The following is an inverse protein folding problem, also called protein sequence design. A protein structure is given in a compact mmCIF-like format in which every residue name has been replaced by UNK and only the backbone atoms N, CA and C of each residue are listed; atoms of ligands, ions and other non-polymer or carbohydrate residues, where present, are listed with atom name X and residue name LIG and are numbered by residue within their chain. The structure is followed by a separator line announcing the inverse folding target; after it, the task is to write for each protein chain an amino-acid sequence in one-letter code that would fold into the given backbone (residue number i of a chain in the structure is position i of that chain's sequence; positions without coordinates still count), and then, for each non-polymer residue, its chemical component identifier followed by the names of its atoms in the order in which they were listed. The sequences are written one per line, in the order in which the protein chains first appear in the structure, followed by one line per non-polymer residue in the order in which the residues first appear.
data_IF_583484753924
#
_entry.id   IF_583484753924
#
_cell.length_a   1.000
_cell.length_b   1.000
_cell.length_c   1.000
_cell.angle_alpha   90.00
_cell.angle_beta   90.00
_cell.angle_gamma   90.00
#
_symmetry.space_group_name_H-M   'P 1'
#
loop_
_entity.id
_entity.type
_entity.pdbx_description
1 polymer ?
#
# COMPACT_ATOMS: atom_id res chain seq x y z
N UNK A 1 3.10 -6.96 19.26
CA UNK A 1 3.29 -5.57 18.30
C UNK A 1 3.96 -4.50 19.08
N UNK A 2 4.18 -3.97 17.85
CA UNK A 2 5.52 -3.18 17.95
C UNK A 2 4.48 -1.43 17.84
N UNK A 3 4.54 -0.81 19.05
CA UNK A 3 4.42 0.66 19.48
C UNK A 3 5.90 1.73 19.08
N UNK A 4 5.72 2.86 18.62
CA UNK A 4 6.17 3.23 18.25
C UNK A 4 6.33 4.67 19.06
N UNK A 5 7.54 4.73 20.20
CA UNK A 5 7.10 5.58 21.66
C UNK A 5 7.87 7.30 20.97
N UNK A 6 8.66 7.21 19.56
CA UNK A 6 8.94 8.24 19.61
C UNK A 6 7.90 9.39 19.17
N UNK A 7 8.13 10.65 19.18
CA UNK A 7 6.99 11.82 18.38
C UNK A 7 7.55 11.85 16.98
N UNK A 8 6.18 11.57 16.43
CA UNK A 8 6.43 11.84 14.71
C UNK A 8 7.19 13.21 14.43
N UNK A 9 8.39 12.68 13.44
CA UNK A 9 9.15 14.05 13.09
C UNK A 9 8.46 14.29 11.92
N UNK A 10 8.13 16.30 12.35
CA UNK A 10 7.36 16.88 11.68
C UNK A 10 8.64 17.75 10.55
N UNK A 11 8.48 16.87 9.30
CA UNK A 11 9.59 17.83 8.04
C UNK A 11 9.04 19.13 7.69
N UNK A 12 7.71 18.81 7.40
CA UNK A 12 7.14 20.45 6.81
C UNK A 12 6.51 21.54 7.99
N UNK A 13 6.23 22.74 7.83
CA UNK A 13 5.42 23.63 8.47
C UNK A 13 4.43 23.41 8.40
N UNK A 14 3.12 23.73 9.11
CA UNK A 14 2.17 24.20 8.97
C UNK A 14 1.46 24.60 7.98
N UNK A 15 1.90 25.51 7.52
CA UNK A 15 1.49 26.22 6.25
C UNK A 15 2.06 25.40 5.13
N UNK A 16 3.28 24.62 5.16
CA UNK A 16 3.46 24.46 3.96
C UNK A 16 2.57 22.76 3.51
N UNK A 17 1.88 21.86 4.89
CA UNK A 17 1.13 20.88 4.62
C UNK A 17 -0.40 21.77 3.94
N UNK A 18 -0.67 22.44 4.70
CA UNK A 18 -1.82 23.28 3.68
C UNK A 18 -1.59 23.58 2.81
N UNK A 19 -0.42 24.28 2.00
CA UNK A 19 -0.09 24.40 0.65
C UNK A 19 -0.17 23.43 -0.08
N UNK A 20 0.31 22.37 0.18
CA UNK A 20 0.13 20.56 -0.23
C UNK A 20 -1.23 20.25 -0.30
N UNK A 21 -1.76 20.29 0.29
CA UNK A 21 -3.23 19.76 0.69
C UNK A 21 -3.83 20.30 -0.64
N UNK A 22 -3.88 21.97 -0.35
CA UNK A 22 -4.64 22.92 -1.71
C UNK A 22 -3.93 22.74 -2.65
N UNK A 23 -2.78 22.49 -2.94
CA UNK A 23 -2.37 21.83 -4.43
C UNK A 23 -3.29 20.44 -4.55
N UNK A 24 -3.08 19.78 -3.90
CA UNK A 24 -3.67 18.57 -3.91
C UNK A 24 -5.38 18.28 -4.86
N UNK A 25 -5.73 19.12 -3.66
CA UNK A 25 -7.25 19.91 -4.63
C UNK A 25 -7.39 20.61 -5.58
N UNK A 26 -6.58 21.09 -6.23
CA UNK A 26 -6.50 21.43 -7.46
C UNK A 26 -6.65 20.32 -8.03
N UNK A 27 -5.42 19.90 -8.20
CA UNK A 27 -5.29 19.13 -9.09
C UNK A 27 -6.79 17.69 -9.14
N UNK A 28 -7.22 17.50 -8.27
CA UNK A 28 -8.46 16.89 -8.04
C UNK A 28 -9.47 17.73 -8.83
N UNK A 29 -9.90 19.13 -8.52
CA UNK A 29 -10.60 19.83 -9.26
C UNK A 29 -10.68 20.16 -10.71
N UNK A 30 -9.58 20.37 -10.88
CA UNK A 30 -8.92 21.15 -12.19
C UNK A 30 -8.31 20.03 -13.17
N UNK A 31 -7.49 19.19 -13.13
CA UNK A 31 -6.90 17.89 -14.12
C UNK A 31 -7.63 16.79 -13.51
N UNK A 32 -8.64 16.20 -12.45
CA UNK A 32 -9.01 14.90 -12.25
C UNK A 32 -8.35 13.79 -12.80
N UNK A 33 -8.33 12.63 -12.32
CA UNK A 33 -7.50 11.50 -11.78
C UNK A 33 -9.08 10.03 -12.72
N UNK A 34 -7.93 9.61 -13.75
CA UNK A 34 -8.42 8.54 -14.75
C UNK A 34 -8.85 7.15 -14.05
N UNK A 35 -9.77 7.04 -14.06
CA UNK A 35 -10.69 5.95 -13.11
C UNK A 35 -10.92 4.63 -14.59
N UNK A 36 -9.99 3.35 -14.99
CA UNK A 36 -10.13 2.96 -15.97
C UNK A 36 -11.42 1.50 -15.54
N UNK A 37 -12.14 1.77 -14.82
CA UNK A 37 -13.18 1.13 -14.52
C UNK A 37 -14.81 1.36 -14.80
N UNK A 38 -15.58 1.01 -15.14
CA UNK A 38 -16.92 1.77 -15.71
C UNK A 38 -17.82 1.83 -13.77
N UNK A 39 -18.04 0.32 -13.57
CA UNK A 39 -18.49 0.82 -12.06
C UNK A 39 -18.00 1.81 -11.44
N UNK A 40 -16.77 2.01 -11.35
CA UNK A 40 -15.71 2.88 -10.21
C UNK A 40 -16.62 4.42 -10.92
N UNK A 41 -16.45 4.51 -12.24
CA UNK A 41 -17.04 6.27 -12.99
C UNK A 41 -18.56 5.98 -12.50
N UNK A 42 -19.01 5.34 -12.73
CA UNK A 42 -20.68 4.84 -12.45
C UNK A 42 -20.87 5.64 -10.57
N UNK A 43 -20.29 4.96 -9.70
CA UNK A 43 -20.37 5.41 -8.10
C UNK A 43 -19.80 7.03 -8.13
N UNK A 44 -18.99 7.91 -8.65
CA UNK A 44 -18.32 8.49 -8.96
C UNK A 44 -19.34 9.65 -9.37
N UNK A 45 -19.90 9.30 -10.78
CA UNK A 45 -21.20 10.29 -11.34
C UNK A 45 -22.64 10.01 -10.62
N UNK A 46 -22.95 9.03 -10.00
CA UNK A 46 -24.00 9.10 -8.93
C UNK A 46 -23.89 9.67 -7.89
N UNK A 47 -22.74 10.27 -7.61
CA UNK A 47 -22.37 10.87 -5.92
C UNK A 47 -22.13 12.22 -6.55
N UNK A 48 -22.17 12.83 -7.85
CA UNK A 48 -22.72 14.45 -8.40
C UNK A 48 -21.29 14.53 -8.93
N UNK A 49 -19.60 13.79 -8.86
CA UNK A 49 -19.16 14.05 -9.67
C UNK A 49 -19.44 14.19 -10.88
N UNK A 50 -18.45 15.33 -11.71
CA UNK A 50 -18.07 15.14 -12.70
C UNK A 50 -17.61 14.65 -13.24
N UNK A 51 -17.99 13.48 -14.35
CA UNK A 51 -17.40 12.31 -15.43
C UNK A 51 -16.96 12.79 -17.03
N UNK A 52 -15.80 12.73 -17.07
CA UNK A 52 -15.35 13.02 -18.92
C UNK A 52 -14.85 11.93 -19.62
N UNK A 53 -15.20 11.62 -19.84
CA UNK A 53 -14.86 9.84 -20.28
C UNK A 53 -14.44 8.62 -19.30
N UNK A 54 -12.93 8.70 -18.97
CA UNK A 54 -12.61 8.07 -17.86
C UNK A 54 -12.17 9.08 -17.00
N UNK A 55 -12.29 9.43 -16.65
CA UNK A 55 -11.51 11.42 -15.64
C UNK A 55 -13.00 11.93 -14.99
N UNK A 56 -12.40 11.50 -14.06
CA UNK A 56 -13.29 12.08 -12.55
C UNK A 56 -12.60 13.25 -12.00
N UNK A 57 -13.56 14.45 -12.46
CA UNK A 57 -13.11 15.93 -11.65
C UNK A 57 -14.10 15.50 -9.94
N UNK A 58 -13.16 15.15 -8.52
CA UNK A 58 -13.21 15.35 -7.37
C UNK A 58 -13.67 16.84 -6.45
N UNK A 59 -15.11 17.00 -6.20
CA UNK A 59 -14.99 18.24 -5.68
C UNK A 59 -14.19 18.30 -4.36
N UNK A 60 -13.41 19.51 -3.55
CA UNK A 60 -12.50 19.07 -2.37
C UNK A 60 -13.31 18.98 -1.01
N UNK A 61 -14.79 19.00 -1.30
CA UNK A 61 -15.84 18.75 -0.11
C UNK A 61 -16.08 17.54 0.12
N UNK A 62 -16.89 17.24 -1.28
CA UNK A 62 -16.76 15.76 -1.03
C UNK A 62 -15.42 14.63 -0.86
N UNK A 63 -14.21 15.44 -1.65
CA UNK A 63 -13.27 14.59 -1.19
C UNK A 63 -12.98 13.86 0.56
N UNK A 64 -13.01 15.40 1.14
CA UNK A 64 -12.78 15.22 2.71
C UNK A 64 -13.91 14.39 3.35
N UNK A 65 -15.01 14.79 3.33
CA UNK A 65 -16.42 14.15 3.70
C UNK A 65 -16.26 12.99 3.47
N UNK A 66 -15.85 12.11 2.22
CA UNK A 66 -15.40 10.85 2.00
C UNK A 66 -14.15 10.09 2.80
N UNK A 67 -13.22 10.49 2.89
CA UNK A 67 -11.78 10.54 3.44
C UNK A 67 -12.23 10.39 5.11
N UNK A 68 -13.10 11.46 5.53
CA UNK A 68 -13.25 11.28 6.85
C UNK A 68 -14.23 10.66 7.31
N UNK A 69 -14.53 9.27 6.52
CA UNK A 69 -15.65 8.67 7.13
C UNK A 69 -14.63 7.00 7.39
N UNK A 70 -12.98 7.24 6.99
CA UNK A 70 -12.74 6.04 6.87
C UNK A 70 -11.74 5.76 8.56
N UNK A 71 -11.59 4.89 9.36
CA UNK A 71 -11.02 4.80 10.50
C UNK A 71 -9.49 4.90 10.67
N UNK A 72 -9.71 5.80 11.50
CA UNK A 72 -7.77 6.15 12.01
C UNK A 72 -7.38 5.25 12.61
N UNK A 73 -8.08 4.13 13.30
CA UNK A 73 -7.35 2.89 13.54
C UNK A 73 -8.39 2.08 13.73
N UNK A 74 -7.46 0.83 13.08
CA UNK A 74 -8.25 -0.41 13.14
C UNK A 74 -8.12 -1.86 13.50
N UNK A 75 -8.51 -2.71 13.89
CA UNK A 75 -8.19 -4.25 13.98
C UNK A 75 -8.09 -4.93 12.63
N UNK A 76 -6.72 -5.59 12.27
CA UNK A 76 -6.56 -6.95 11.15
C UNK A 76 -6.65 -8.06 12.16
N UNK A 77 -7.57 -8.91 12.19
CA UNK A 77 -7.75 -10.17 12.95
C UNK A 77 -6.48 -11.51 11.69
N UNK A 78 -6.10 -11.74 12.83
CA UNK A 78 -5.44 -13.24 12.15
C UNK A 78 -6.01 -14.51 12.65
N UNK A 79 -5.41 -15.58 11.83
CA UNK A 79 -6.18 -16.83 12.59
C UNK A 79 -6.07 -17.21 13.73
N UNK A 80 -5.15 -16.96 13.88
CA UNK A 80 -4.65 -17.32 15.38
C UNK A 80 -4.51 -15.74 15.65
N UNK A 81 -5.92 -15.31 16.61
CA UNK A 81 -5.79 -14.06 17.22
C UNK A 81 -5.15 -13.24 18.52
N UNK A 82 -3.71 -14.20 18.94
CA UNK A 82 -3.06 -13.46 19.29
C UNK A 82 -1.59 -12.80 18.50
N UNK A 83 -1.95 -12.91 17.17
CA UNK A 83 -1.08 -12.72 16.41
C UNK A 83 -2.06 -11.78 15.32
N UNK A 84 -3.20 -11.04 15.71
CA UNK A 84 -3.88 -10.01 15.11
C UNK A 84 -3.20 -9.03 15.77
N UNK A 85 -3.33 -7.68 14.36
CA UNK A 85 -2.55 -6.42 14.66
C UNK A 85 -3.62 -5.46 14.78
N UNK A 86 -3.27 -3.94 14.92
CA UNK A 86 -3.80 -3.06 14.87
C UNK A 86 -3.25 -2.67 14.43
N UNK A 87 -3.67 -1.40 12.93
CA UNK A 87 -3.44 -0.02 11.96
C UNK A 87 -3.48 1.01 12.59
N UNK A 88 -2.92 1.85 12.68
CA UNK A 88 -2.95 3.50 13.09
C UNK A 88 -2.17 3.71 14.38
N UNK A 89 -2.60 4.71 14.62
CA UNK A 89 -2.03 5.46 15.68
C UNK A 89 -0.28 5.18 16.04
N UNK A 90 0.03 4.80 17.14
CA UNK A 90 1.57 4.28 17.50
C UNK A 90 2.03 3.19 16.69
N UNK A 91 1.04 2.50 16.15
CA UNK A 91 1.11 1.14 16.23
C UNK A 91 2.26 0.88 14.58
N UNK A 92 3.15 0.05 14.55
CA UNK A 92 3.90 -0.59 13.21
C UNK A 92 3.87 -1.93 13.42
N UNK A 93 3.37 -2.01 12.34
CA UNK A 93 3.27 -3.22 11.24
C UNK A 93 4.27 -3.74 10.19
N UNK A 94 4.97 -4.29 10.58
CA UNK A 94 6.18 -4.77 9.14
C UNK A 94 5.51 -6.20 8.24
N UNK A 95 6.18 -5.56 7.32
CA UNK A 95 5.44 -7.01 6.07
C UNK A 95 6.63 -7.41 5.62
N UNK A 96 6.82 -8.55 5.19
CA UNK A 96 8.29 -9.03 4.31
C UNK A 96 7.86 -7.59 2.79
N UNK A 97 9.28 -8.35 1.95
CA UNK A 97 9.00 -7.67 0.46
C UNK A 97 7.99 -7.94 -0.05
N UNK A 98 7.28 -7.05 -1.06
CA UNK A 98 6.21 -7.71 -2.30
C UNK A 98 6.53 -7.66 -3.56
N UNK A 99 6.49 -7.83 -4.26
CA UNK A 99 6.32 -8.03 -5.78
C UNK A 99 7.80 -8.56 -6.60
N UNK A 100 8.84 -8.78 -5.86
CA UNK A 100 9.82 -9.44 -7.01
C UNK A 100 9.61 -10.39 -7.49
N UNK A 101 10.23 -10.35 -9.35
CA UNK A 101 10.13 -12.13 -9.77
C UNK A 101 11.31 -12.64 -9.49
N UNK A 102 12.29 -12.49 -9.25
CA UNK A 102 13.64 -13.00 -9.01
C UNK A 102 13.81 -12.81 -7.23
N UNK A 103 14.37 -14.43 -7.12
CA UNK A 103 15.70 -14.54 -5.75
C UNK A 103 16.62 -14.75 -5.62
N UNK A 104 17.50 -14.36 -4.67
CA UNK A 104 19.17 -14.41 -4.78
C UNK A 104 19.16 -15.41 -3.34
N UNK A 105 20.14 -16.48 -3.95
CA UNK A 105 21.03 -17.00 -2.48
C UNK A 105 21.98 -17.22 -3.23
N UNK A 106 23.30 -17.59 -2.19
CA UNK A 106 24.39 -17.77 -2.14
C UNK A 106 24.89 -18.65 -2.95
N UNK A 107 24.25 -19.88 -3.19
CA UNK A 107 24.44 -20.97 -3.72
C UNK A 107 23.69 -21.13 -5.18
N UNK A 108 23.18 -20.67 -5.40
CA UNK A 108 22.02 -20.67 -7.24
C UNK A 108 22.23 -19.13 -7.77
N UNK A 109 22.67 -18.50 -6.28
CA UNK A 109 22.81 -16.46 -7.38
C UNK A 109 21.20 -16.81 -7.66
N UNK A 110 20.86 -15.65 -8.73
CA UNK A 110 19.87 -14.77 -8.91
C UNK A 110 18.84 -15.50 -9.95
N UNK A 111 17.89 -16.09 -9.66
CA UNK A 111 17.06 -16.56 -10.86
C UNK A 111 15.49 -16.77 -10.44
N UNK A 112 14.94 -16.94 -11.59
CA UNK A 112 13.22 -16.65 -11.04
C UNK A 112 13.05 -17.54 -10.21
N UNK A 113 11.86 -17.00 -9.47
CA UNK A 113 11.24 -17.45 -8.29
C UNK A 113 10.66 -18.60 -7.87
N UNK A 114 9.82 -19.55 -7.14
CA UNK A 114 9.16 -20.46 -7.36
C UNK A 114 8.10 -20.76 -5.99
N UNK A 115 7.33 -21.24 -5.90
CA UNK A 115 6.16 -21.35 -4.92
C UNK A 115 7.28 -22.12 -3.36
N UNK A 116 8.18 -22.94 -3.36
CA UNK A 116 9.22 -23.51 -2.63
C UNK A 116 9.62 -21.98 -1.86
N UNK A 117 10.38 -21.36 -3.12
CA UNK A 117 10.87 -19.85 -2.28
C UNK A 117 10.14 -19.43 -1.59
N UNK A 118 8.54 -18.81 -2.33
CA UNK A 118 7.16 -18.43 -1.25
C UNK A 118 7.20 -18.52 0.07
N UNK A 119 7.12 -19.97 0.09
CA UNK A 119 6.62 -20.72 1.17
C UNK A 119 7.98 -20.74 2.18
N UNK A 120 9.04 -20.40 1.28
CA UNK A 120 10.42 -20.14 2.31
C UNK A 120 10.33 -19.19 3.08
N UNK A 121 10.02 -17.78 2.51
CA UNK A 121 9.71 -16.37 2.87
C UNK A 121 8.52 -16.70 4.07
N UNK A 122 7.31 -17.17 3.42
CA UNK A 122 6.38 -17.22 4.41
C UNK A 122 6.63 -18.05 6.05
N UNK A 123 7.38 -19.14 5.73
CA UNK A 123 8.35 -19.80 6.96
C UNK A 123 9.40 -18.72 7.93
N UNK A 124 9.67 -17.96 6.99
CA UNK A 124 11.17 -16.98 7.64
C UNK A 124 9.61 -15.77 8.40
N UNK A 125 9.19 -15.40 7.41
CA UNK A 125 8.18 -14.40 8.08
C UNK A 125 7.89 -15.19 9.79
N UNK A 126 6.78 -16.30 9.36
CA UNK A 126 6.42 -16.83 10.55
C UNK A 126 7.23 -16.95 12.12
N UNK A 127 8.49 -17.49 11.62
CA UNK A 127 9.80 -17.49 12.47
C UNK A 127 9.90 -16.12 12.78
N UNK A 128 10.19 -14.67 12.44
CA UNK A 128 10.27 -13.40 12.97
C UNK A 128 9.84 -12.86 13.40
N UNK A 129 10.25 -12.75 14.75
CA UNK A 129 9.15 -11.89 15.40
C UNK A 129 8.86 -10.16 15.36
N UNK A 130 9.74 -9.87 14.70
CA UNK A 130 9.99 -8.37 13.84
C UNK A 130 9.37 -8.10 12.76
N UNK A 131 8.93 -9.31 12.07
CA UNK A 131 7.74 -9.47 11.04
C UNK A 131 6.24 -9.45 11.69
N UNK A 132 5.18 -8.74 11.69
CA UNK A 132 4.28 -8.69 12.24
C UNK A 132 3.04 -9.20 10.77
N UNK A 133 3.00 -9.06 9.74
CA UNK A 133 2.11 -9.77 8.91
C UNK A 133 3.17 -10.62 7.77
N UNK A 134 2.37 -11.58 7.28
CA UNK A 134 3.04 -12.33 6.55
C UNK A 134 3.47 -11.95 5.08
N UNK A 135 2.63 -10.76 5.02
CA UNK A 135 2.89 -10.04 3.67
C UNK A 135 1.91 -10.41 2.49
N UNK A 136 2.20 -10.48 1.10
CA UNK A 136 1.65 -10.93 0.11
C UNK A 136 2.40 -11.50 -0.93
N UNK A 137 2.56 -11.33 -2.01
CA UNK A 137 3.66 -11.37 -3.21
C UNK A 137 4.71 -11.51 -2.65
N UNK A 138 5.17 -12.15 -1.77
CA UNK A 138 6.44 -11.61 -0.96
C UNK A 138 7.84 -12.27 -2.64
N UNK A 139 7.61 -13.43 -2.91
CA UNK A 139 8.20 -13.28 -4.31
C UNK A 139 7.43 -13.82 -5.64
N UNK A 140 7.16 -13.66 -6.38
CA UNK A 140 6.72 -14.21 -7.84
C UNK A 140 6.53 -15.63 -8.44
N UNK A 141 5.83 -16.39 -7.91
CA UNK A 141 5.93 -17.58 -8.27
C UNK A 141 6.01 -18.05 -9.76
N UNK A 142 7.20 -18.10 -10.31
CA UNK A 142 6.82 -18.59 -11.90
C UNK A 142 6.88 -19.77 -12.71
N UNK A 143 7.18 -21.07 -11.63
CA UNK A 143 6.63 -22.48 -11.83
C UNK A 143 5.12 -22.60 -11.86
N UNK A 144 4.28 -21.61 -11.51
CA UNK A 144 2.87 -21.59 -11.21
C UNK A 144 2.25 -21.11 -12.35
N UNK A 145 0.76 -21.73 -12.92
CA UNK A 145 0.27 -21.11 -13.69
C UNK A 145 -0.19 -19.66 -13.62
N UNK A 146 -0.18 -18.36 -14.48
CA UNK A 146 -0.41 -17.43 -14.10
C UNK A 146 -2.01 -16.63 -13.49
N UNK A 147 -3.02 -17.66 -14.15
CA UNK A 147 -4.60 -17.71 -13.70
C UNK A 147 -4.82 -17.80 -12.32
N UNK A 148 -4.00 -19.23 -12.02
CA UNK A 148 -4.14 -19.41 -10.50
C UNK A 148 -3.37 -19.56 -8.89
N UNK A 149 -2.70 -18.86 -9.52
CA UNK A 149 -1.36 -19.15 -8.63
C UNK A 149 -1.70 -18.43 -7.37
N UNK A 150 -2.73 -17.13 -7.58
CA UNK A 150 -2.41 -16.32 -6.21
C UNK A 150 -3.16 -17.41 -5.20
N UNK A 151 -4.10 -18.78 -5.75
CA UNK A 151 -4.83 -19.90 -4.83
C UNK A 151 -3.40 -19.99 -3.77
N UNK A 152 -2.64 -20.80 -4.66
CA UNK A 152 -1.37 -21.20 -3.65
C UNK A 152 -0.67 -20.52 -3.19
N UNK A 153 0.01 -19.17 -3.57
CA UNK A 153 -0.02 -18.12 -2.77
C UNK A 153 -0.91 -18.21 -1.45
N UNK A 154 -1.88 -17.50 -1.20
CA UNK A 154 -2.99 -17.60 -0.23
C UNK A 154 -2.91 -18.56 0.26
N UNK A 155 -3.10 -19.62 -0.29
CA UNK A 155 -2.79 -21.06 0.20
C UNK A 155 -1.56 -21.35 1.59
N UNK A 156 -0.55 -21.00 0.85
CA UNK A 156 0.99 -21.11 1.48
C UNK A 156 0.65 -19.86 2.95
N UNK A 157 0.35 -18.41 3.05
CA UNK A 157 0.31 -18.00 3.73
C UNK A 157 -0.45 -18.52 5.39
N UNK A 158 -1.49 -19.01 5.06
CA UNK A 158 -2.39 -19.70 5.30
C UNK A 158 -1.82 -21.06 6.37
N UNK A 159 -1.00 -21.83 5.45
CA UNK A 159 -0.60 -23.37 6.05
C UNK A 159 0.69 -22.91 6.76
N UNK A 160 1.47 -22.17 6.48
CA UNK A 160 2.95 -21.66 7.15
C UNK A 160 2.83 -20.47 7.74
N UNK A 161 1.83 -20.06 8.03
CA UNK A 161 1.91 -18.78 8.68
C UNK A 161 0.69 -18.76 9.97
N UNK A 162 0.42 -18.10 11.29
CA UNK A 162 -0.32 -17.70 11.87
C UNK A 162 -0.99 -16.49 11.89
N UNK A 163 -0.20 -15.40 11.21
CA UNK A 163 0.07 -13.86 11.15
C UNK A 163 -0.84 -13.52 10.10
N UNK A 164 -1.41 -12.37 10.03
CA UNK A 164 -2.28 -11.63 8.99
C UNK A 164 -1.45 -11.47 8.05
N UNK A 165 -2.20 -11.77 6.18
CA UNK A 165 -1.58 -11.59 5.33
C UNK A 165 -2.51 -10.89 4.29
N UNK A 166 -1.70 -10.36 3.32
CA UNK A 166 -2.49 -9.29 2.32
C UNK A 166 -3.11 -10.33 0.99
N UNK A 167 -4.06 -9.87 0.41
CA UNK A 167 -4.63 -10.39 -0.64
C UNK A 167 -3.68 -10.63 -2.24
N UNK A 168 -4.58 -10.92 -3.02
CA UNK A 168 -3.93 -11.08 -4.52
C UNK A 168 -4.85 -9.66 -5.07
N UNK A 169 -4.35 -9.03 -6.11
CA UNK A 169 -4.90 -7.55 -6.28
C UNK A 169 -4.71 -7.58 -8.08
N UNK A 170 -4.64 -8.76 -8.52
CA UNK A 170 -4.32 -9.14 -10.34
C UNK A 170 -5.72 -9.10 -10.42
N UNK A 171 -6.58 -9.25 -10.53
CA UNK A 171 -7.94 -9.03 -10.92
C UNK A 171 -8.77 -9.15 -9.64
N UNK A 172 -10.35 -9.10 -10.00
CA UNK A 172 -11.49 -8.94 -9.33
C UNK A 172 -11.74 -10.52 -8.82
N UNK A 173 -11.53 -11.23 -9.81
CA UNK A 173 -11.96 -13.04 -9.23
C UNK A 173 -10.69 -13.54 -8.26
N UNK A 174 -9.41 -13.24 -8.42
CA UNK A 174 -8.45 -13.09 -7.88
C UNK A 174 -8.57 -12.53 -6.29
N UNK A 175 -9.26 -11.51 -6.21
CA UNK A 175 -9.80 -10.99 -4.65
C UNK A 175 -10.75 -10.99 -4.27
N UNK A 176 -12.18 -12.09 -4.83
CA UNK A 176 -13.34 -12.61 -3.94
C UNK A 176 -12.38 -14.16 -4.05
N UNK A 177 -11.51 -15.09 -4.70
CA UNK A 177 -10.96 -16.21 -4.54
C UNK A 177 -10.47 -16.00 -3.05
N UNK A 178 -9.44 -15.06 -2.50
CA UNK A 178 -8.57 -14.12 -1.39
C UNK A 178 -9.89 -14.52 -0.27
N UNK A 179 -11.03 -13.18 -0.64
CA UNK A 179 -11.57 -13.38 0.48
C UNK A 179 -12.21 -14.62 0.95
N UNK A 180 -12.63 -14.97 0.14
CA UNK A 180 -13.17 -16.40 0.22
C UNK A 180 -12.37 -16.99 0.80
N UNK A 181 -11.14 -17.92 0.39
CA UNK A 181 -10.13 -18.58 1.45
C UNK A 181 -10.01 -18.01 2.69
N UNK A 182 -10.20 -16.56 2.81
CA UNK A 182 -9.98 -15.81 4.04
C UNK A 182 -11.29 -15.81 5.34
N UNK A 183 -12.49 -15.97 4.41
CA UNK A 183 -13.78 -16.21 5.25
C UNK A 183 -13.98 -18.24 5.67
N UNK A 184 -13.21 -18.67 4.92
CA UNK A 184 -12.82 -19.95 5.16
C UNK A 184 -11.90 -20.38 6.27
N UNK A 185 -11.10 -19.41 6.95
CA UNK A 185 -10.03 -19.59 7.91
C UNK A 185 -10.38 -18.96 8.95
N UNK A 186 -10.99 -18.03 9.03
CA UNK A 186 -11.56 -16.97 9.99
C UNK A 186 -12.68 -16.74 10.33
N UNK A 187 -13.29 -17.91 10.28
CA UNK A 187 -14.70 -17.88 10.98
C UNK A 187 -16.34 -17.74 10.31
N UNK A 188 -15.79 -17.44 8.85
CA UNK A 188 -17.02 -17.24 7.33
C UNK A 188 -16.90 -15.89 7.31
N UNK A 189 -17.64 -15.24 6.09
CA UNK A 189 -18.20 -13.90 5.81
C UNK A 189 -18.56 -12.95 6.76
N UNK A 190 -19.75 -13.43 7.73
CA UNK A 190 -19.63 -12.08 8.80
C UNK A 190 -18.58 -11.99 10.01
N UNK A 191 -17.62 -12.65 10.00
CA UNK A 191 -16.62 -12.30 10.95
C UNK A 191 -15.72 -11.45 10.01
N UNK A 192 -15.30 -11.97 9.50
CA UNK A 192 -14.35 -11.18 8.04
C UNK A 192 -14.64 -9.73 7.79
N UNK A 193 -16.02 -9.44 7.69
CA UNK A 193 -16.54 -8.34 7.45
C UNK A 193 -17.06 -7.22 8.85
N UNK A 194 -16.89 -8.28 9.83
CA UNK A 194 -17.03 -7.22 11.04
C UNK A 194 -15.70 -7.11 11.79
N UNK A 195 -14.22 -7.70 11.62
CA UNK A 195 -13.44 -7.41 11.91
C UNK A 195 -12.21 -7.67 10.16
N UNK A 196 -11.81 -7.26 9.64
CA UNK A 196 -11.43 -7.13 8.42
C UNK A 196 -10.18 -8.65 8.69
N UNK A 197 -9.99 -9.14 7.61
CA UNK A 197 -8.71 -10.55 7.79
C UNK A 197 -7.76 -10.49 6.92
N UNK A 198 -7.73 -9.54 6.11
CA UNK A 198 -6.95 -9.40 5.05
C UNK A 198 -7.23 -7.90 4.67
N UNK A 199 -5.39 -7.44 4.39
CA UNK A 199 -5.02 -6.06 3.67
C UNK A 199 -4.90 -6.40 2.26
N UNK A 200 -5.05 -5.37 1.14
CA UNK A 200 -4.45 -5.96 -0.30
C UNK A 200 -3.63 -4.09 -0.60
N UNK A 201 -3.09 -4.73 -1.43
CA UNK A 201 -2.15 -3.35 -1.88
C UNK A 201 -2.81 -3.13 -3.85
N UNK A 202 -3.36 -1.44 -3.53
CA UNK A 202 -4.21 -1.04 -4.58
C UNK A 202 -3.02 -0.16 -4.96
N UNK A 203 -2.56 -0.59 -5.99
CA UNK A 203 -1.55 0.50 -6.57
C UNK A 203 -1.89 1.86 -7.84
N UNK A 204 -2.16 3.09 -7.49
CA UNK A 204 -2.26 3.86 -8.78
C UNK A 204 -1.23 4.01 -9.90
N UNK A 205 -1.73 4.25 -11.07
CA UNK A 205 -0.80 4.05 -12.26
C UNK A 205 -0.01 5.83 -11.97
N UNK A 206 0.40 5.78 -11.49
CA UNK A 206 0.81 7.31 -11.89
C UNK A 206 1.44 7.79 -12.77
N UNK A 207 1.34 8.84 -13.45
CA UNK A 207 0.49 10.06 -13.27
C UNK A 207 -1.15 10.09 -13.24
N UNK A 208 -1.87 10.05 -12.18
CA UNK A 208 -3.11 10.17 -11.89
C UNK A 208 -4.23 9.14 -12.56
N UNK A 209 -3.99 7.94 -12.57
CA UNK A 209 -5.12 6.89 -13.54
C UNK A 209 -4.16 5.35 -12.68
N UNK A 210 -5.82 5.17 -12.05
CA UNK A 210 -6.00 3.97 -11.56
C UNK A 210 -6.49 3.15 -12.82
N UNK A 211 -5.83 1.91 -13.25
CA UNK A 211 -6.61 0.51 -13.87
C UNK A 211 -7.12 -0.36 -13.63
N UNK A 212 -7.87 -0.68 -14.50
CA UNK A 212 -9.20 -1.76 -14.63
C UNK A 212 -8.66 -3.04 -13.06
N UNK A 213 -7.65 -3.43 -13.55
CA UNK A 213 -7.20 -4.66 -12.47
C UNK A 213 -7.33 -3.82 -11.29
N UNK A 214 -6.53 -2.70 -10.85
CA UNK A 214 -6.17 -2.50 -9.36
C UNK A 214 -8.02 -2.18 -8.70
N UNK A 215 -8.43 -1.55 -9.79
CA UNK A 215 -10.09 -0.76 -9.63
C UNK A 215 -10.70 -2.14 -8.85
N UNK A 216 -10.96 -3.40 -10.05
CA UNK A 216 -11.30 -4.63 -9.88
C UNK A 216 -11.10 -5.11 -8.54
N UNK A 217 -9.86 -5.39 -7.83
CA UNK A 217 -9.74 -5.41 -6.99
C UNK A 217 -10.03 -4.97 -5.60
N UNK A 218 -9.95 -3.02 -5.40
CA UNK A 218 -10.21 -2.54 -5.10
C UNK A 218 -11.80 -2.35 -4.67
N UNK A 219 -12.48 -2.66 -5.48
CA UNK A 219 -14.41 -2.70 -5.78
C UNK A 219 -14.85 -4.00 -4.72
N UNK A 220 -14.06 -4.89 -5.15
CA UNK A 220 -14.36 -6.53 -4.17
C UNK A 220 -13.46 -6.93 -2.80
N UNK A 221 -12.62 -6.10 -2.20
CA UNK A 221 -12.25 -5.53 -0.89
C UNK A 221 -13.24 -4.90 -0.29
N UNK A 222 -13.28 -3.57 -1.15
CA UNK A 222 -13.88 -2.71 -0.19
C UNK A 222 -15.53 -3.57 -0.11
N UNK A 223 -16.07 -3.99 -0.90
CA UNK A 223 -17.29 -4.35 -0.77
C UNK A 223 -17.52 -4.98 0.41
N UNK A 224 -16.21 -6.18 0.21
CA UNK A 224 -16.34 -7.20 1.65
C UNK A 224 -15.48 -6.82 2.99
N UNK A 225 -15.13 -5.07 2.96
CA UNK A 225 -15.34 -4.22 4.45
C UNK A 225 -14.26 -4.65 4.89
N UNK A 226 -12.86 -5.35 3.96
CA UNK A 226 -11.69 -5.59 3.47
C UNK A 226 -10.63 -4.10 3.68
N UNK A 227 -9.21 -3.80 4.27
CA UNK A 227 -8.42 -3.26 4.04
C UNK A 227 -8.47 -3.09 2.55
N UNK A 228 -7.76 -1.66 2.19
CA UNK A 228 -6.97 -1.42 1.46
C UNK A 228 -5.57 -0.14 1.16
N UNK A 229 -4.32 -0.32 0.99
CA UNK A 229 -3.65 -0.06 0.72
C UNK A 229 -3.62 1.13 -0.83
N UNK A 230 -3.98 2.45 -0.44
CA UNK A 230 -4.58 3.09 -2.02
C UNK A 230 -2.58 3.72 -2.07
N UNK A 231 -1.78 3.02 -2.80
CA UNK A 231 -0.84 3.43 -3.28
C UNK A 231 -0.18 4.01 -4.37
N UNK A 232 -0.02 5.44 -4.02
CA UNK A 232 0.43 6.05 -5.30
C UNK A 232 1.86 5.58 -5.84
N UNK A 233 2.49 4.94 -7.27
CA UNK A 233 3.62 4.74 -7.21
C UNK A 233 4.71 6.00 -8.03
N UNK A 234 5.19 6.46 -7.15
CA UNK A 234 5.83 7.81 -8.06
C UNK A 234 7.21 7.66 -7.43
N UNK A 235 8.00 8.15 -8.97
CA UNK A 235 9.24 8.48 -9.30
C UNK A 235 9.36 9.72 -10.00
N UNK A 236 9.83 10.54 -8.41
CA UNK A 236 10.00 12.29 -9.16
C UNK A 236 10.91 12.25 -10.20
N UNK A 237 10.52 12.83 -11.32
CA UNK A 237 11.36 12.80 -12.64
C UNK A 237 10.76 12.42 -13.40
N UNK A 238 10.17 10.79 -13.43
CA UNK A 238 9.48 10.19 -14.22
C UNK A 238 7.77 10.17 -14.31
N UNK A 239 7.43 9.73 -13.40
CA UNK A 239 5.76 9.39 -12.88
C UNK A 239 5.09 10.55 -12.12
N UNK A 240 5.88 11.49 -11.66
CA UNK A 240 5.38 12.53 -10.80
C UNK A 240 6.80 13.55 -11.11
N UNK A 241 6.72 15.09 -10.92
CA UNK A 241 7.17 16.02 -10.90
C UNK A 241 8.74 16.08 -10.61
N UNK A 242 9.72 16.47 -11.12
CA UNK A 242 10.75 16.55 -9.74
C UNK A 242 10.92 16.86 -8.73
N UNK A 243 10.29 18.18 -8.38
CA UNK A 243 10.08 18.80 -7.34
C UNK A 243 9.12 18.41 -6.72
N UNK A 244 9.64 17.64 -4.88
CA UNK A 244 9.35 16.94 -3.79
C UNK A 244 7.49 17.90 -3.32
N UNK A 245 7.48 18.76 -3.64
CA UNK A 245 6.61 19.17 -3.13
C UNK A 245 5.06 19.26 -4.26
N UNK A 246 5.66 19.38 -5.44
CA UNK A 246 4.70 18.70 -6.63
C UNK A 246 4.75 17.18 -6.96
N UNK A 247 5.47 16.62 -6.37
CA UNK A 247 5.05 14.91 -6.14
C UNK A 247 4.25 14.41 -4.78
N UNK A 248 4.28 15.12 -3.94
CA UNK A 248 3.65 14.83 -2.99
C UNK A 248 2.20 15.56 -2.82
N UNK A 249 2.03 16.50 -3.28
CA UNK A 249 0.44 17.09 -3.88
C UNK A 249 -0.03 16.13 -4.75
N UNK A 250 0.50 15.80 -6.26
CA UNK A 250 0.07 14.32 -6.43
C UNK A 250 -0.03 13.38 -6.09
N UNK A 251 0.67 12.59 -5.30
CA UNK A 251 1.03 11.64 -4.78
C UNK A 251 -0.59 11.79 -3.12
N UNK A 252 -0.38 12.78 -2.94
CA UNK A 252 -2.19 13.18 -1.96
C UNK A 252 -3.26 12.81 -2.72
N UNK A 253 -3.56 13.78 -3.77
CA UNK A 253 -4.62 13.81 -4.97
C UNK A 253 -4.91 12.25 -5.11
N UNK A 254 -3.89 11.59 -5.66
CA UNK A 254 -4.21 10.18 -6.36
C UNK A 254 -4.82 9.03 -4.92
N UNK A 255 -4.44 9.40 -3.61
CA UNK A 255 -4.28 8.27 -2.46
C UNK A 255 -5.71 9.15 -2.20
N UNK A 256 -6.28 10.16 -1.82
CA UNK A 256 -7.12 10.75 -1.54
C UNK A 256 -8.92 10.45 -2.24
N UNK A 257 -8.06 10.01 -4.36
CA UNK A 257 -9.00 9.73 -4.99
C UNK A 257 -9.72 8.40 -4.68
N UNK A 258 -8.99 7.61 -4.48
CA UNK A 258 -8.97 5.73 -4.29
C UNK A 258 -9.05 5.71 -3.08
N UNK A 259 -9.12 6.16 -2.03
CA UNK A 259 -10.08 6.48 -0.62
C UNK A 259 -11.22 6.87 -0.73
N UNK A 260 -11.82 8.12 -1.56
CA UNK A 260 -13.07 8.68 -1.41
C UNK A 260 -13.86 7.32 -2.35
N UNK A 261 -13.52 6.87 -2.99
CA UNK A 261 -14.11 5.57 -3.87
C UNK A 261 -14.01 4.06 -2.80
N UNK A 262 -13.39 3.98 -2.25
CA UNK A 262 -13.79 3.24 -1.10
C UNK A 262 -14.63 3.33 -0.37
N UNK A 263 -14.80 4.66 -0.10
CA UNK A 263 -15.92 5.30 1.17
C UNK A 263 -17.09 5.22 0.39
N UNK A 264 -16.77 5.63 -1.10
CA UNK A 264 -18.10 5.34 -1.71
C UNK A 264 -18.74 4.15 -1.83
N UNK A 265 -18.05 2.96 -1.69
CA UNK A 265 -18.42 1.79 -1.86
C UNK A 265 -18.99 1.29 -1.04
N UNK A 266 -18.02 1.47 0.12
CA UNK A 266 -18.85 1.13 1.65
C UNK A 266 -18.08 2.35 2.39
N UNK A 267 -18.80 2.94 3.17
CA UNK A 267 -18.70 3.41 4.35
C UNK A 267 -17.93 3.21 5.93
N UNK A 268 -17.42 3.51 6.29
CA UNK A 268 -16.25 3.45 6.99
C UNK A 268 -15.48 1.82 7.08
N UNK A 269 -15.28 1.49 5.59
CA UNK A 269 -13.97 0.26 4.96
C UNK A 269 -12.73 0.85 5.46
N UNK A 270 -12.33 0.44 6.20
CA UNK A 270 -10.82 0.59 6.55
C UNK A 270 -9.62 0.79 5.20
N UNK A 271 -8.96 2.02 5.18
CA UNK A 271 -8.01 2.51 3.91
C UNK A 271 -6.92 2.85 4.90
N UNK A 272 -5.86 2.40 3.97
CA UNK A 272 -4.47 2.89 4.62
C UNK A 272 -4.18 4.02 3.40
N UNK A 273 -3.61 5.30 3.64
CA UNK A 273 -2.79 6.36 2.82
C UNK A 273 -1.66 5.70 2.51
N UNK A 274 -1.41 5.44 1.29
CA UNK A 274 -0.17 4.64 1.02
C UNK A 274 1.01 5.41 0.01
N UNK A 275 2.09 5.23 0.19
CA UNK A 275 3.51 6.35 -0.60
C UNK A 275 3.74 4.98 -0.96
N UNK A 276 4.77 4.83 -2.55
CA UNK A 276 5.91 4.39 -2.93
C UNK A 276 6.80 5.67 -3.51
N UNK A 277 7.26 6.40 -2.76
CA UNK A 277 7.68 7.99 -3.85
C UNK A 277 9.26 7.50 -3.54
N UNK A 278 9.96 7.72 -4.65
CA UNK A 278 11.38 7.70 -4.35
C UNK A 278 11.79 8.72 -5.97
N UNK A 279 12.66 8.82 -6.08
CA UNK A 279 13.53 9.76 -7.52
C UNK A 279 13.89 8.74 -8.10
N UNK A 280 14.00 8.87 -9.96
CA UNK A 280 14.84 8.55 -10.49
C UNK A 280 16.60 9.20 -10.20
N UNK A 281 17.50 8.24 -11.00
CA UNK A 281 18.44 8.56 -11.12
C UNK A 281 18.72 9.40 -12.21
N UNK A 282 18.67 10.26 -13.06
CA UNK A 282 19.66 11.00 -13.43
C UNK A 282 20.22 10.59 -14.47
N UNK A 283 21.01 10.00 -14.42
CA UNK A 283 22.17 9.05 -15.13
C UNK A 283 21.74 8.32 -15.85
N UNK A 284 20.66 7.38 -14.98
CA UNK A 284 20.26 5.89 -15.83
C UNK A 284 19.26 5.80 -16.06
N UNK A 285 18.61 6.58 -15.53
CA UNK A 285 16.63 6.66 -15.43
C UNK A 285 16.16 5.83 -14.67
N UNK A 286 17.09 5.00 -13.62
CA UNK A 286 16.54 3.86 -12.65
C UNK A 286 16.17 4.36 -11.33
N UNK A 287 15.20 3.26 -10.67
CA UNK A 287 15.19 3.78 -9.23
C UNK A 287 15.91 3.85 -8.06
N UNK A 288 15.81 4.63 -7.83
CA UNK A 288 16.93 5.32 -6.61
C UNK A 288 16.92 5.46 -5.38
N UNK A 289 16.91 4.47 -4.74
CA UNK A 289 16.57 4.44 -3.40
C UNK A 289 17.64 4.90 -2.45
N UNK A 290 17.17 5.17 -0.95
CA UNK A 290 18.31 5.35 0.03
C UNK A 290 19.24 7.12 -0.30
N UNK A 291 17.88 7.95 -0.99
CA UNK A 291 18.34 8.93 -1.26
C UNK A 291 17.71 10.19 -0.22
N UNK A 292 18.23 10.85 -0.31
CA UNK A 292 17.86 12.22 0.38
C UNK A 292 16.31 12.66 -0.10
N UNK A 293 16.12 12.75 -1.09
CA UNK A 293 15.11 13.28 -1.65
C UNK A 293 13.80 11.94 -1.33
N UNK A 294 14.25 10.21 -1.46
CA UNK A 294 13.20 9.41 -0.88
C UNK A 294 12.79 9.79 0.53
N UNK A 295 13.58 10.14 1.58
CA UNK A 295 13.97 10.14 2.86
C UNK A 295 12.83 11.52 3.33
N UNK A 296 13.03 12.33 2.57
CA UNK A 296 12.35 13.45 2.63
C UNK A 296 10.70 13.46 2.22
N UNK A 297 10.38 12.72 1.20
CA UNK A 297 9.49 12.56 0.35
C UNK A 297 8.40 11.27 1.40
N UNK A 298 9.16 10.23 2.30
CA UNK A 298 8.74 9.20 3.20
C UNK A 298 7.96 10.33 4.57
N UNK A 299 8.66 11.41 5.01
CA UNK A 299 8.54 12.04 6.62
C UNK A 299 7.20 13.00 5.78
N UNK A 300 7.42 13.30 4.42
CA UNK A 300 6.36 14.67 3.74
C UNK A 300 5.14 13.47 4.10
N UNK A 301 4.73 12.50 3.29
CA UNK A 301 3.95 11.95 2.87
C UNK A 301 3.25 11.48 4.74
N UNK A 302 4.34 11.04 5.38
CA UNK A 302 3.37 10.64 6.45
C UNK A 302 2.58 11.91 7.34
N UNK A 303 3.64 13.11 7.54
CA UNK A 303 2.58 14.14 7.49
C UNK A 303 1.10 14.39 7.31
N UNK A 304 1.30 14.46 5.71
CA UNK A 304 -0.13 14.18 4.96
C UNK A 304 -1.33 13.33 5.50
N UNK A 305 -0.65 11.89 5.81
CA UNK A 305 -1.37 10.86 6.17
C UNK A 305 -1.87 11.53 7.47
N UNK A 306 -1.60 12.02 8.45
CA UNK A 306 -1.98 12.57 9.80
C UNK A 306 -2.57 13.41 9.82
N UNK A 307 -2.44 14.28 8.51
CA UNK A 307 -3.51 15.90 8.45
C UNK A 307 -4.83 15.25 7.91
N UNK A 308 -5.05 13.96 7.30
CA UNK A 308 -5.98 12.84 6.86
C UNK A 308 -6.65 12.05 7.78
N UNK A 309 -6.12 12.06 9.32
CA UNK A 309 -6.37 11.11 10.21
C UNK A 309 -6.17 10.02 9.73
N UNK A 310 -5.62 9.66 8.67
CA UNK A 310 -5.61 7.82 8.10
C UNK A 310 -4.37 7.50 8.78
N UNK A 311 -4.06 6.11 8.55
CA UNK A 311 -3.10 4.97 8.56
C UNK A 311 -2.79 5.21 7.43
N UNK A 312 -0.97 5.64 7.67
CA UNK A 312 0.33 5.74 6.99
C UNK A 312 1.15 4.10 6.49
N UNK A 313 1.09 3.88 4.86
CA UNK A 313 1.96 2.68 4.20
C UNK A 313 2.75 3.85 4.41
N UNK A 314 4.33 3.43 3.60
CA UNK A 314 5.28 4.37 3.17
C UNK A 314 7.23 3.55 4.04
N UNK A 315 7.55 3.75 3.20
CA UNK A 315 9.24 3.52 3.16
C UNK A 315 9.39 1.68 2.55
N UNK A 316 10.89 1.50 4.26
CA UNK A 316 10.79 0.27 4.23
C UNK A 316 12.72 0.19 4.27
N UNK A 317 13.02 -1.17 4.08
CA UNK A 317 14.36 -1.08 3.96
C UNK A 317 14.55 -1.41 2.43
N UNK A 318 14.68 -0.15 1.94
CA UNK A 318 15.01 -0.41 0.22
C UNK A 318 16.09 -0.18 -0.02
N UNK A 319 16.81 -0.56 -1.17
CA UNK A 319 17.53 -0.26 -1.86
C UNK A 319 18.30 -0.12 -3.43
N UNK A 320 18.48 0.08 -4.05
CA UNK A 320 18.70 0.01 -5.22
C UNK A 320 20.20 -1.01 -5.74
N UNK A 321 20.49 -1.73 -4.71
CA UNK A 321 22.13 -2.42 -4.62
C UNK A 321 21.51 -3.72 -5.29
N UNK A 322 22.58 -4.35 -5.70
CA UNK A 322 22.19 -5.83 -6.73
C UNK A 322 22.52 -7.12 -5.73
N UNK A 323 23.34 -6.61 -4.58
CA UNK A 323 23.56 -7.45 -3.42
C UNK A 323 23.60 -7.11 -2.15
N UNK A 324 23.55 -8.18 -1.27
CA UNK A 324 23.98 -7.21 0.35
C UNK A 324 24.70 -7.02 0.96
N UNK A 325 25.26 -5.88 0.77
CA UNK A 325 26.49 -5.25 0.79
C UNK A 325 26.54 -3.54 1.20
N UNK A 326 27.66 -2.89 1.54
CA UNK A 326 27.55 -1.73 1.97
C UNK A 326 26.90 -0.69 1.65
N UNK A 327 26.49 -1.00 0.20
CA UNK A 327 25.11 -0.11 -0.53
C UNK A 327 23.78 -0.16 0.28
N UNK A 328 23.93 -1.69 -0.05
CA UNK A 328 22.03 -2.06 0.22
C UNK A 328 21.88 -1.76 1.75
N UNK A 329 22.96 -2.08 3.10
CA UNK A 329 23.02 -1.56 4.00
C UNK A 329 22.78 -0.43 4.39
N UNK A 330 23.50 0.49 3.93
CA UNK A 330 22.84 2.52 3.79
C UNK A 330 21.84 2.66 3.41
N UNK A 331 21.45 2.30 2.10
CA UNK A 331 20.27 2.57 1.14
C UNK A 331 19.15 2.17 2.44
N UNK A 332 18.79 0.59 2.56
CA UNK A 332 17.94 0.05 3.92
C UNK A 332 17.32 1.09 4.85
N UNK A 333 19.02 1.23 5.55
CA UNK A 333 18.81 2.53 6.97
C UNK A 333 18.37 3.67 6.91
N UNK A 334 18.92 4.24 5.82
CA UNK A 334 18.50 5.90 5.35
C UNK A 334 17.00 5.62 4.65
N UNK A 335 16.42 4.62 4.30
CA UNK A 335 14.75 4.39 4.19
C UNK A 335 14.08 4.06 5.20
N UNK A 336 14.44 3.40 6.21
CA UNK A 336 13.58 2.71 7.60
C UNK A 336 13.94 3.96 8.55
N UNK A 337 15.10 4.72 8.65
CA UNK A 337 15.35 5.96 9.64
C UNK A 337 13.68 6.81 9.41
N UNK A 338 13.59 7.51 8.62
CA UNK A 338 12.13 8.06 8.15
C UNK A 338 11.34 7.73 8.41
N UNK A 339 11.13 6.00 7.64
CA UNK A 339 10.13 5.25 8.16
C UNK A 339 9.19 5.34 9.75
N UNK A 340 9.96 5.38 10.65
CA UNK A 340 9.97 5.33 12.12
C UNK A 340 9.48 6.78 12.74
N UNK A 341 10.68 7.91 12.06
CA UNK A 341 10.05 8.79 12.77
C UNK A 341 9.02 9.57 12.16
N UNK A 342 8.80 9.12 10.99
CA UNK A 342 7.84 9.51 10.26
C UNK A 342 6.01 9.00 10.59
N UNK A 343 6.50 7.99 11.86
CA UNK A 343 5.57 6.99 12.35
C UNK A 343 4.46 6.50 10.84
N UNK A 344 5.35 5.62 9.95
CA UNK A 344 4.79 4.66 9.28
C UNK A 344 4.31 3.64 9.91
N UNK A 345 2.55 3.19 9.96
CA UNK A 345 1.92 2.22 10.51
C UNK A 345 1.62 0.96 9.95
N UNK A 346 2.30 0.53 8.68
CA UNK A 346 2.34 -0.34 7.51
C UNK A 346 3.29 -0.45 7.01
N UNK A 347 4.52 -0.80 7.58
CA UNK A 347 6.07 -0.65 6.64
C UNK A 347 6.01 -2.41 5.96
N UNK A 348 5.61 -2.18 4.37
CA UNK A 348 5.46 -3.15 3.33
C UNK A 348 7.17 -3.03 2.98
N UNK A 349 8.01 -4.33 2.60
CA UNK A 349 9.14 -4.01 2.24
C UNK A 349 9.92 -3.63 3.39
N UNK A 350 9.70 -4.48 5.10
CA UNK A 350 9.86 -3.96 6.20
C UNK A 350 11.58 -4.92 5.80
N UNK A 351 11.66 -6.45 5.25
CA UNK A 351 12.70 -7.16 5.06
C UNK A 351 12.84 -8.08 3.64
N UNK A 352 13.26 -8.24 2.79
CA UNK A 352 13.26 -8.91 2.13
C UNK A 352 14.58 -8.35 1.17
#
# INVERSE_FOLDING_TARGET
MWKNSLKPYDWLSPDQVETIHGQAMTILEEIGVDFLHERARDLFQKAGMKVEENRVHLDREFVLEQVAKAPAIFDLQARNKARSVILGGDNVVTAPVYGPPFVTDLERGRRGATIEDFTNFDKLAQAVEQIHCAGGTTVEPEDLPLGTRHLDMVYSHVRWTDKPFMGSVISSENARDTIEMAAIVCGGRESIEKTPAVISLINVNSPLRYDDRMLGALLEYSEAGQPVIVTPFLMAGAMSPMGLAGTVAQQTAEALAGIALVQLIRPGTPSVYGSFLTNADMQSGSPAFGTPESAMGILASAQMARRYHLPFRGGGALTSSKSPDAQAAYESMMCMWPTLLGRVNFVLHAAG
#
